data_IF_160512399869
#
_entry.id   IF_160512399869
#
_cell.length_a   1.000
_cell.length_b   1.000
_cell.length_c   1.000
_cell.angle_alpha   90.00
_cell.angle_beta   90.00
_cell.angle_gamma   90.00
#
_symmetry.space_group_name_H-M   'P 1'
#
loop_
_entity.id
_entity.type
_entity.pdbx_description
1 polymer ?
#
# COMPACT_ATOMS: atom_id res chain seq x y z
N UNK A 1 4.99 21.04 4.57
CA UNK A 1 3.94 19.92 4.62
C UNK A 1 5.03 19.11 5.17
N UNK A 2 6.30 18.37 5.26
CA UNK A 2 6.88 17.22 6.00
C UNK A 2 7.29 17.96 7.69
N UNK A 3 7.50 19.54 8.09
CA UNK A 3 7.69 19.69 8.97
C UNK A 3 6.51 19.96 9.95
N UNK A 4 5.06 20.12 9.30
CA UNK A 4 3.73 19.99 9.61
C UNK A 4 3.73 18.65 10.65
N UNK A 5 3.77 17.60 10.00
CA UNK A 5 3.43 16.10 10.06
C UNK A 5 4.69 16.11 11.23
N UNK A 6 5.71 16.41 11.24
CA UNK A 6 6.91 16.03 12.24
C UNK A 6 6.28 16.62 13.70
N UNK A 7 5.84 17.81 13.26
CA UNK A 7 4.77 18.49 15.10
C UNK A 7 3.68 17.90 15.56
N UNK A 8 2.83 17.05 14.49
CA UNK A 8 1.47 16.32 14.96
C UNK A 8 1.68 15.00 15.28
N UNK A 9 3.13 14.52 14.71
CA UNK A 9 3.42 13.29 15.40
C UNK A 9 4.50 13.63 16.61
N UNK A 10 5.26 14.54 17.02
CA UNK A 10 5.78 14.89 18.48
C UNK A 10 4.88 15.10 19.34
N UNK A 11 3.72 15.75 18.89
CA UNK A 11 2.01 16.45 19.86
C UNK A 11 1.60 14.75 19.64
N UNK A 12 1.46 14.17 19.29
CA UNK A 12 0.71 12.66 19.22
C UNK A 12 1.47 11.25 20.05
N UNK A 13 2.75 11.94 20.06
CA UNK A 13 3.41 11.16 20.94
C UNK A 13 4.16 11.34 22.53
N UNK A 14 4.04 12.74 22.53
CA UNK A 14 4.57 13.76 23.63
C UNK A 14 3.43 13.95 24.63
N UNK A 15 2.64 13.34 24.48
CA UNK A 15 1.32 13.74 26.23
C UNK A 15 0.52 14.84 25.88
N UNK A 16 0.35 15.36 25.22
CA UNK A 16 -0.91 16.08 24.91
C UNK A 16 -2.61 15.29 24.78
N UNK A 17 -3.18 15.62 25.57
CA UNK A 17 -4.25 14.87 25.77
C UNK A 17 -5.20 15.15 24.46
N UNK A 18 -4.88 15.96 23.82
CA UNK A 18 -5.66 16.35 22.45
C UNK A 18 -5.78 15.38 21.56
N UNK A 19 -4.59 14.96 21.35
CA UNK A 19 -4.02 14.30 19.81
C UNK A 19 -4.22 12.94 20.68
N UNK A 20 -3.49 12.48 21.93
CA UNK A 20 -3.67 11.42 21.99
C UNK A 20 -5.07 10.20 22.82
N UNK A 21 -6.04 11.09 23.06
CA UNK A 21 -7.65 10.90 23.00
C UNK A 21 -8.38 10.98 22.28
N UNK A 22 -8.02 11.57 21.15
CA UNK A 22 -8.69 11.27 19.74
C UNK A 22 -8.73 10.07 19.36
N UNK A 23 -9.93 8.98 19.77
CA UNK A 23 -10.62 8.50 19.18
C UNK A 23 -11.61 8.06 18.63
N UNK A 24 -11.64 6.99 17.11
CA UNK A 24 -13.53 7.69 16.50
C UNK A 24 -13.91 6.84 17.52
N UNK A 25 -15.11 7.39 18.16
CA UNK A 25 -15.67 6.06 19.02
C UNK A 25 -16.87 4.62 18.52
N UNK A 26 -16.79 4.15 19.02
CA UNK A 26 -18.09 3.19 18.74
C UNK A 26 -17.66 1.95 17.46
N UNK A 27 -18.27 1.02 17.39
CA UNK A 27 -17.60 -0.12 16.64
C UNK A 27 -16.70 0.19 15.00
N UNK A 28 -16.95 1.77 14.48
CA UNK A 28 -16.21 1.73 13.29
C UNK A 28 -14.88 2.60 13.37
N UNK A 29 -14.58 2.53 14.51
CA UNK A 29 -13.20 2.86 15.25
C UNK A 29 -12.63 1.61 15.49
N UNK A 30 -13.25 0.62 16.01
CA UNK A 30 -12.63 -0.17 16.44
C UNK A 30 -12.11 -1.41 15.36
N UNK A 31 -13.21 -1.22 14.07
CA UNK A 31 -13.03 -1.82 12.91
C UNK A 31 -11.89 -1.35 12.14
N UNK A 32 -11.50 0.12 11.97
CA UNK A 32 -11.02 0.57 11.08
C UNK A 32 -9.33 1.26 11.66
N UNK A 33 -9.15 1.44 12.82
CA UNK A 33 -8.85 1.55 13.93
C UNK A 33 -7.64 0.62 14.87
N UNK A 34 -8.56 -0.37 15.13
CA UNK A 34 -8.09 -1.23 16.06
C UNK A 34 -7.90 -0.94 17.42
N UNK A 35 -9.20 0.05 17.20
CA UNK A 35 -9.07 1.11 19.14
C UNK A 35 -7.42 1.69 19.50
N UNK A 36 -6.79 2.31 18.42
CA UNK A 36 -5.67 3.06 18.68
C UNK A 36 -5.92 4.54 18.92
N UNK A 37 -5.71 4.75 19.83
CA UNK A 37 -6.06 6.15 20.20
C UNK A 37 -5.51 7.78 19.64
N UNK A 38 -4.37 7.57 19.50
CA UNK A 38 -3.44 8.49 18.85
C UNK A 38 -3.91 8.97 17.10
N UNK A 39 -3.73 9.62 16.91
CA UNK A 39 -4.13 10.42 15.75
C UNK A 39 -2.83 9.51 14.88
N UNK A 40 -1.53 9.61 15.23
CA UNK A 40 -0.75 9.24 14.41
C UNK A 40 -0.54 7.19 14.09
N UNK A 41 -1.10 6.83 15.03
CA UNK A 41 -1.39 5.27 15.29
C UNK A 41 -2.63 5.19 13.73
N UNK A 42 -3.92 6.09 14.25
CA UNK A 42 -4.58 6.13 13.23
C UNK A 42 -4.42 6.20 11.92
N UNK A 43 -3.93 6.92 11.54
CA UNK A 43 -3.10 7.44 11.01
C UNK A 43 -2.18 6.20 9.51
N UNK A 44 -1.43 5.90 10.61
CA UNK A 44 -0.77 4.05 10.11
C UNK A 44 -1.22 3.21 9.86
N UNK A 45 -2.46 2.61 11.01
CA UNK A 45 -3.06 1.35 10.61
C UNK A 45 -3.97 1.55 9.19
N UNK A 46 -4.26 3.25 9.44
CA UNK A 46 -4.67 3.07 7.77
C UNK A 46 -4.00 3.10 6.42
N UNK A 47 -2.86 3.73 6.53
CA UNK A 47 -1.66 3.53 5.30
C UNK A 47 -1.69 2.13 5.04
N UNK A 48 -1.07 1.37 6.46
CA UNK A 48 -0.55 0.05 6.00
C UNK A 48 -1.33 -0.68 5.72
N UNK A 49 -2.51 -1.08 6.42
CA UNK A 49 -3.40 -1.91 5.86
C UNK A 49 -4.61 -1.73 4.85
N UNK A 50 -4.89 -0.34 4.36
CA UNK A 50 -6.11 -0.54 3.25
C UNK A 50 -5.21 0.64 2.29
N UNK A 51 -4.44 1.84 2.04
CA UNK A 51 -3.38 2.32 1.56
C UNK A 51 -2.34 1.63 0.71
N UNK A 52 -2.00 0.52 1.03
CA UNK A 52 -0.53 0.01 0.69
C UNK A 52 -0.82 -1.09 -0.07
N UNK A 53 -1.87 -1.84 0.33
CA UNK A 53 -2.72 -3.46 -0.48
C UNK A 53 -3.58 -2.58 -1.98
N UNK A 54 -4.07 -1.46 -1.49
CA UNK A 54 -5.15 -0.78 -2.77
C UNK A 54 -3.88 -0.09 -3.46
N UNK A 55 -2.98 0.40 -3.03
CA UNK A 55 -2.14 1.18 -3.92
C UNK A 55 -1.60 0.24 -5.09
N UNK A 56 -1.02 -0.78 -4.17
CA UNK A 56 -0.48 -2.25 -4.63
C UNK A 56 -1.04 -2.64 -5.77
N UNK A 57 -2.28 -2.84 -5.64
CA UNK A 57 -3.47 -3.11 -6.72
C UNK A 57 -3.42 -2.65 -7.98
N UNK A 58 -3.80 -1.02 -7.53
CA UNK A 58 -3.74 -0.37 -8.44
C UNK A 58 -2.69 0.21 -9.59
N UNK A 59 -1.08 -0.37 -9.17
CA UNK A 59 -0.47 0.21 -9.49
C UNK A 59 -0.16 -1.24 -10.42
N UNK A 60 -0.41 -2.58 -10.02
CA UNK A 60 -0.60 -3.77 -10.89
C UNK A 60 -1.69 -3.69 -11.92
N UNK A 61 -2.94 -3.38 -11.33
CA UNK A 61 -3.66 -2.90 -12.70
C UNK A 61 -3.30 -2.32 -13.70
N UNK A 62 -2.47 -0.86 -13.41
CA UNK A 62 -1.96 -0.14 -14.00
C UNK A 62 -0.67 -0.45 -14.83
N UNK A 63 0.13 -1.44 -13.96
CA UNK A 63 1.19 -1.78 -15.08
C UNK A 63 0.56 -2.79 -15.82
N UNK A 64 -0.22 -3.55 -15.66
CA UNK A 64 -0.42 -4.94 -16.31
C UNK A 64 -1.31 -4.94 -17.34
N UNK A 65 -2.02 -3.58 -17.23
CA UNK A 65 -3.47 -3.39 -18.73
C UNK A 65 -3.52 -2.54 -19.13
N UNK A 66 -3.16 -1.40 -18.15
CA UNK A 66 -2.59 0.53 -18.96
C UNK A 66 -1.45 0.36 -19.90
N UNK A 67 -0.13 0.27 -19.34
CA UNK A 67 0.96 0.24 -20.14
C UNK A 67 0.45 -0.38 -21.14
N UNK A 68 1.47 0.01 -22.45
CA UNK A 68 1.41 -0.27 -23.71
C UNK A 68 2.86 -1.26 -24.06
N UNK A 69 2.78 -2.05 -24.92
CA UNK A 69 3.83 -3.02 -25.11
C UNK A 69 4.76 -2.17 -25.80
N UNK A 70 4.89 -1.48 -26.90
CA UNK A 70 5.80 -0.59 -27.06
C UNK A 70 6.25 0.13 -26.41
N UNK A 71 5.46 0.64 -25.46
CA UNK A 71 6.89 1.85 -24.74
C UNK A 71 7.57 1.00 -23.77
N UNK A 72 7.07 -0.44 -23.19
CA UNK A 72 7.57 -1.16 -22.08
C UNK A 72 8.40 -1.77 -22.92
N UNK A 73 8.53 -2.00 -23.62
CA UNK A 73 9.18 -2.98 -25.37
C UNK A 73 10.45 -2.33 -25.01
N UNK A 74 10.35 -0.90 -25.74
CA UNK A 74 11.28 -0.11 -26.29
C UNK A 74 12.29 0.76 -24.71
N UNK A 75 11.75 0.21 -23.55
CA UNK A 75 12.94 0.94 -22.21
C UNK A 75 13.44 -0.67 -21.55
N UNK A 76 12.72 -1.82 -21.61
CA UNK A 76 13.41 -3.06 -21.29
C UNK A 76 14.18 -3.69 -22.14
N UNK A 77 14.01 -3.51 -23.11
CA UNK A 77 14.92 -4.32 -24.37
C UNK A 77 15.78 -3.61 -24.98
N UNK A 78 17.04 -3.21 -24.28
CA UNK A 78 18.17 -2.18 -24.79
C UNK A 78 18.83 -3.03 -25.02
N UNK A 79 19.71 -2.48 -25.97
CA UNK A 79 21.28 -3.28 -26.50
C UNK A 79 21.95 -4.07 -25.06
N UNK A 80 21.57 -3.50 -23.67
CA UNK A 80 22.34 -5.10 -22.51
C UNK A 80 21.72 -5.98 -22.60
N UNK A 81 20.39 -5.90 -23.02
CA UNK A 81 19.63 -7.25 -22.34
C UNK A 81 20.26 -8.71 -22.44
N UNK A 82 20.42 -9.35 -21.52
CA UNK A 82 20.85 -10.93 -21.48
C UNK A 82 20.01 -11.59 -22.12
N UNK A 83 20.92 -12.71 -23.21
CA UNK A 83 20.01 -13.38 -24.09
C UNK A 83 19.14 -14.26 -23.65
N UNK A 84 18.97 -13.98 -22.52
CA UNK A 84 18.38 -15.53 -21.12
C UNK A 84 16.75 -14.73 -20.99
N UNK A 85 16.44 -13.43 -21.23
CA UNK A 85 15.54 -12.36 -20.60
C UNK A 85 14.68 -12.40 -21.82
N UNK A 86 13.00 -13.25 -21.73
CA UNK A 86 12.46 -12.93 -22.69
C UNK A 86 11.46 -12.01 -22.16
N UNK A 87 10.73 -10.88 -23.27
CA UNK A 87 10.11 -10.23 -22.62
C UNK A 87 8.58 -10.52 -22.34
N UNK A 88 8.38 -11.59 -23.09
CA UNK A 88 6.95 -12.74 -23.17
C UNK A 88 7.09 -12.87 -21.76
N UNK A 89 7.68 -13.77 -21.25
CA UNK A 89 7.98 -14.37 -19.93
C UNK A 89 7.81 -12.88 -18.77
N UNK A 90 8.01 -11.82 -18.95
CA UNK A 90 7.92 -10.60 -17.97
C UNK A 90 6.70 -10.12 -18.21
N UNK A 91 6.04 -10.37 -19.38
CA UNK A 91 5.15 -9.82 -19.93
C UNK A 91 3.43 -10.39 -18.96
N UNK A 92 4.19 -11.87 -19.28
CA UNK A 92 3.01 -13.16 -18.08
C UNK A 92 2.99 -12.70 -16.97
N UNK A 93 4.55 -12.32 -16.44
CA UNK A 93 4.53 -12.17 -14.62
C UNK A 93 3.87 -10.40 -14.61
N UNK A 94 4.06 -9.34 -14.38
CA UNK A 94 3.34 -8.47 -14.50
C UNK A 94 2.04 -8.50 -14.93
N UNK A 95 1.16 -8.95 -15.86
CA UNK A 95 -0.34 -9.11 -16.20
C UNK A 95 -0.73 -10.56 -15.20
N UNK A 96 -0.61 -11.88 -15.14
CA UNK A 96 -0.80 -12.19 -13.98
C UNK A 96 -0.35 -13.26 -12.44
N UNK A 97 0.99 -12.90 -12.55
CA UNK A 97 1.65 -12.75 -11.12
C UNK A 97 1.52 -12.01 -10.34
N UNK A 98 2.03 -10.56 -10.25
CA UNK A 98 2.14 -9.54 -9.83
C UNK A 98 0.58 -9.30 -9.37
N UNK A 99 -0.44 -9.14 -10.56
CA UNK A 99 -2.35 -8.72 -10.07
C UNK A 99 -2.59 -9.65 -9.11
N UNK A 100 -2.22 -11.07 -9.26
CA UNK A 100 -2.41 -12.19 -8.21
C UNK A 100 -1.78 -12.23 -7.16
N UNK A 101 -0.98 -12.19 -6.87
CA UNK A 101 -0.06 -11.92 -5.47
C UNK A 101 -0.73 -10.50 -4.72
N UNK A 102 -1.41 -9.22 -5.27
CA UNK A 102 -1.58 -8.31 -4.47
C UNK A 102 -3.12 -8.64 -4.27
N UNK A 103 -3.84 -9.24 -5.12
CA UNK A 103 -4.97 -9.49 -4.62
C UNK A 103 -5.26 -11.22 -3.62
N UNK A 104 -4.09 -11.47 -3.52
CA UNK A 104 -3.85 -12.25 -2.39
C UNK A 104 -3.49 -11.55 -1.17
N UNK A 105 -2.84 -10.80 -1.15
CA UNK A 105 -2.52 -10.04 -0.49
C UNK A 105 -3.71 -9.05 0.60
N UNK A 106 -4.80 -8.78 -0.87
CA UNK A 106 -6.03 -8.13 -0.25
C UNK A 106 -6.78 -9.03 0.33
N UNK A 107 -7.10 -10.03 0.13
CA UNK A 107 -7.56 -11.03 0.66
C UNK A 107 -7.24 -11.44 1.89
N UNK A 108 -5.90 -12.03 2.31
CA UNK A 108 -5.78 -11.85 3.54
C UNK A 108 -5.82 -10.76 4.19
N UNK A 109 -6.05 -9.76 4.32
CA UNK A 109 -6.16 -8.56 4.81
C UNK A 109 -7.58 -8.62 5.34
N UNK A 110 -8.34 -8.83 4.60
CA UNK A 110 -9.77 -8.59 4.93
C UNK A 110 -10.46 -10.47 5.04
N UNK A 111 -10.24 -11.09 4.57
CA UNK A 111 -10.06 -12.83 5.45
C UNK A 111 -9.71 -12.68 7.10
N UNK A 112 -8.24 -12.12 6.94
CA UNK A 112 -7.59 -12.87 8.50
C UNK A 112 -7.34 -11.74 9.36
N UNK A 113 -7.69 -10.70 8.69
CA UNK A 113 -8.06 -9.20 10.54
C UNK A 113 -6.41 -8.82 10.45
N UNK A 114 -5.11 -9.05 9.27
CA UNK A 114 -4.30 -8.99 9.59
C UNK A 114 -3.76 -7.33 10.24
N UNK A 115 -3.62 -6.77 11.03
CA UNK A 115 -2.67 -5.49 11.12
C UNK A 115 -1.51 -5.56 10.87
N UNK A 116 -1.04 -5.00 9.71
CA UNK A 116 0.68 -4.39 9.85
C UNK A 116 0.46 -3.64 10.64
N UNK A 117 0.19 -2.97 11.52
CA UNK A 117 0.82 -1.77 12.79
C UNK A 117 0.85 -2.42 13.74
#
# INVERSE_FOLDING_TARGET
VVFLFTILAALSFGGADFASNLSAPGRIGNLLFAGKTSWFGMADHFVSNWMLPTGGLAITVAAGWFMTRESTESELVDETVPGWFSYDTWRFFIRYISPAAVAAIVVAVLFFGVDFS
#
